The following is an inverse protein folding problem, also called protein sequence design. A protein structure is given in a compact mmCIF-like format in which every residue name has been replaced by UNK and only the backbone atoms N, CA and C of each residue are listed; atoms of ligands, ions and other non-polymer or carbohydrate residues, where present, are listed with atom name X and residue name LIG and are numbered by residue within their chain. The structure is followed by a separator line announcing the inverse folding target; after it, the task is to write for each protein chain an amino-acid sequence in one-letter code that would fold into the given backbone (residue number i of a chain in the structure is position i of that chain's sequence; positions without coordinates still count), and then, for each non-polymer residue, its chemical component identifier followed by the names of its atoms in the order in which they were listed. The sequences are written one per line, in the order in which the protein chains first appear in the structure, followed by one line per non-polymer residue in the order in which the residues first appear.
data_IF_060257801551
#
_entry.id   IF_060257801551
#
_cell.length_a   1.000
_cell.length_b   1.000
_cell.length_c   1.000
_cell.angle_alpha   90.00
_cell.angle_beta   90.00
_cell.angle_gamma   90.00
#
_symmetry.space_group_name_H-M   'P 1'
#
loop_
_entity.id
_entity.type
_entity.pdbx_description
1 polymer ?
#
# COMPACT_ATOMS: atom_id res chain seq x y z
N UNK A 1 8.64 -15.82 28.94
CA UNK A 1 8.84 -15.14 28.13
C UNK A 1 9.58 -15.19 27.33
N UNK A 2 9.84 -15.38 25.96
CA UNK A 2 11.17 -15.39 25.05
C UNK A 2 10.87 -13.92 24.76
N UNK A 3 11.87 -13.40 24.52
CA UNK A 3 12.14 -12.26 24.10
C UNK A 3 12.86 -12.26 22.70
N UNK A 4 12.20 -11.73 21.94
CA UNK A 4 11.80 -11.99 20.21
C UNK A 4 12.84 -10.84 19.62
N UNK A 5 13.84 -11.08 18.93
CA UNK A 5 14.95 -10.20 18.29
C UNK A 5 14.91 -10.05 17.03
N UNK A 6 13.87 -8.80 16.34
CA UNK A 6 13.87 -8.95 14.78
C UNK A 6 15.44 -7.92 14.15
N UNK A 7 16.03 -8.52 13.45
CA UNK A 7 17.16 -8.28 12.75
C UNK A 7 16.49 -7.39 11.34
N UNK A 8 16.72 -6.20 11.05
CA UNK A 8 16.30 -5.91 9.53
C UNK A 8 17.55 -5.18 9.20
N UNK A 9 17.87 -5.81 8.08
CA UNK A 9 18.69 -5.25 7.08
C UNK A 9 18.52 -4.63 5.58
N UNK A 10 18.76 -3.29 5.39
CA UNK A 10 18.39 -2.82 3.66
C UNK A 10 19.38 -2.92 2.82
N UNK A 11 18.56 -3.54 1.69
CA UNK A 11 19.10 -4.27 0.65
C UNK A 11 19.23 -3.45 -0.64
N UNK A 12 20.27 -3.58 -1.28
CA UNK A 12 20.10 -2.16 -2.58
C UNK A 12 19.69 -3.21 -3.35
N UNK A 13 18.80 -2.87 -4.76
CA UNK A 13 18.29 -3.38 -6.08
C UNK A 13 19.15 -4.44 -6.60
N UNK A 14 20.34 -3.82 -6.56
CA UNK A 14 21.00 -5.20 -7.27
C UNK A 14 21.69 -6.32 -6.44
N UNK A 15 20.92 -6.45 -5.17
CA UNK A 15 21.23 -7.66 -4.20
C UNK A 15 19.94 -8.34 -3.59
N UNK A 16 19.30 -8.12 -4.62
CA UNK A 16 18.23 -8.61 -3.91
C UNK A 16 17.79 -10.09 -5.13
N UNK A 17 18.30 -10.72 -6.07
CA UNK A 17 18.42 -11.67 -6.77
C UNK A 17 19.54 -12.85 -5.62
N UNK A 18 20.49 -12.47 -5.48
CA UNK A 18 21.30 -13.00 -4.24
C UNK A 18 20.52 -13.37 -3.06
N UNK A 19 20.04 -12.65 -2.40
CA UNK A 19 18.79 -12.61 -1.58
C UNK A 19 17.80 -13.99 -1.69
N UNK A 20 17.18 -13.87 -2.98
CA UNK A 20 16.07 -14.91 -3.50
C UNK A 20 16.57 -16.03 -3.34
N UNK A 21 18.31 -16.40 -3.86
CA UNK A 21 19.09 -17.58 -4.42
C UNK A 21 18.92 -17.73 -2.39
N UNK A 22 19.70 -17.45 -1.55
CA UNK A 22 19.65 -17.88 -0.27
C UNK A 22 18.82 -18.00 0.46
N UNK A 23 17.18 -17.44 0.05
CA UNK A 23 16.07 -18.04 0.78
C UNK A 23 16.13 -18.95 0.03
N UNK A 24 15.97 -19.70 -0.92
CA UNK A 24 15.31 -20.64 -1.54
C UNK A 24 16.60 -22.25 -1.04
N UNK A 25 17.74 -21.42 -0.61
CA UNK A 25 18.53 -22.36 -0.35
C UNK A 25 18.11 -22.94 0.89
N UNK A 26 17.49 -22.41 1.61
CA UNK A 26 17.36 -22.42 3.33
C UNK A 26 16.55 -23.80 3.33
N UNK A 27 16.89 -24.61 4.29
CA UNK A 27 15.80 -25.49 4.96
C UNK A 27 14.33 -25.15 5.45
N UNK A 28 13.75 -25.74 5.49
CA UNK A 28 12.20 -25.05 5.95
C UNK A 28 12.29 -24.70 7.49
N UNK A 29 12.59 -24.20 7.92
CA UNK A 29 12.34 -23.58 9.07
C UNK A 29 11.14 -23.70 10.14
N UNK A 30 10.99 -24.46 10.98
CA UNK A 30 9.88 -24.41 11.99
C UNK A 30 9.57 -22.89 12.36
N UNK A 31 7.92 -22.51 12.06
CA UNK A 31 7.66 -21.01 12.12
C UNK A 31 7.24 -21.01 13.73
N UNK A 32 7.26 -19.74 14.22
CA UNK A 32 7.08 -19.34 15.66
C UNK A 32 6.21 -18.01 15.23
N UNK A 33 5.11 -18.14 15.86
CA UNK A 33 4.08 -17.66 15.84
C UNK A 33 3.03 -16.58 14.27
N UNK A 34 3.60 -17.47 13.97
CA UNK A 34 3.21 -17.21 12.32
C UNK A 34 4.32 -16.11 11.54
N UNK A 35 5.15 -15.47 12.46
CA UNK A 35 6.23 -14.42 11.45
C UNK A 35 7.05 -15.52 10.66
N UNK A 36 7.35 -15.22 9.41
CA UNK A 36 8.52 -15.66 8.79
C UNK A 36 9.79 -15.04 9.15
N UNK A 37 10.68 -16.59 9.83
CA UNK A 37 11.75 -15.90 10.56
C UNK A 37 12.35 -15.39 9.11
N UNK A 38 12.61 -15.35 8.10
CA UNK A 38 13.09 -14.97 6.79
C UNK A 38 12.00 -14.13 5.94
N UNK A 39 12.66 -13.24 5.78
CA UNK A 39 11.37 -12.21 5.65
C UNK A 39 12.00 -11.22 4.32
N UNK A 40 12.04 -11.15 2.99
CA UNK A 40 12.40 -10.12 1.94
C UNK A 40 10.90 -9.33 1.94
N UNK A 41 11.23 -8.03 2.01
CA UNK A 41 10.26 -7.15 1.71
C UNK A 41 10.59 -5.87 1.61
N UNK A 42 9.74 -5.23 0.22
CA UNK A 42 9.95 -4.36 -1.07
C UNK A 42 8.67 -3.51 -0.30
N UNK A 43 9.01 -2.22 -0.19
CA UNK A 43 8.13 -1.12 0.44
C UNK A 43 8.26 0.60 -0.07
N UNK A 44 7.46 0.82 -1.17
CA UNK A 44 7.13 1.73 -1.81
C UNK A 44 5.81 2.97 -1.67
N UNK A 45 6.41 4.07 -1.57
CA UNK A 45 5.18 4.61 -1.65
C UNK A 45 5.51 5.71 -3.24
N UNK A 46 4.13 5.62 -3.99
CA UNK A 46 3.76 6.78 -4.90
C UNK A 46 2.60 7.26 -4.91
N UNK A 47 2.62 8.16 -5.98
CA UNK A 47 1.67 9.21 -5.96
C UNK A 47 0.82 8.44 -7.55
N UNK A 48 -0.58 8.02 -7.70
CA UNK A 48 -1.59 7.78 -8.78
C UNK A 48 -1.57 9.02 -10.21
N UNK A 49 -1.25 8.25 -10.93
CA UNK A 49 -1.08 9.18 -12.30
C UNK A 49 -2.40 8.62 -13.04
N UNK A 50 -3.70 9.89 -12.91
CA UNK A 50 -4.48 9.44 -14.07
C UNK A 50 -3.15 9.06 -15.53
N UNK A 51 -4.83 7.68 -16.29
CA UNK A 51 -3.53 7.01 -17.28
C UNK A 51 -4.24 7.77 -18.61
N UNK A 52 -4.86 8.63 -18.59
CA UNK A 52 -5.10 9.69 -20.03
C UNK A 52 -4.23 10.82 -19.94
N UNK A 53 -4.00 11.05 -18.79
CA UNK A 53 -3.62 12.79 -18.94
C UNK A 53 -1.92 12.14 -18.50
N UNK A 54 -1.79 11.42 -17.90
CA UNK A 54 -0.24 10.90 -17.06
C UNK A 54 0.09 12.30 -16.29
N UNK A 55 -0.70 12.86 -15.51
CA UNK A 55 -0.69 13.86 -14.38
C UNK A 55 -0.73 13.30 -12.93
N UNK A 56 -0.38 13.56 -12.08
CA UNK A 56 -0.91 13.09 -11.11
C UNK A 56 -1.97 13.08 -10.56
N UNK A 57 -3.27 12.40 -10.01
CA UNK A 57 -4.40 12.61 -9.49
C UNK A 57 -4.27 13.96 -8.33
N UNK A 58 -5.05 15.16 -9.04
CA UNK A 58 -5.07 16.60 -7.93
C UNK A 58 -5.46 15.90 -6.70
N UNK A 59 -4.54 16.10 -5.89
CA UNK A 59 -5.03 16.28 -4.14
C UNK A 59 -4.15 15.51 -3.37
N UNK A 60 -3.42 14.89 -4.29
CA UNK A 60 -2.36 13.56 -3.96
C UNK A 60 -0.99 14.48 -3.17
N UNK A 61 -0.47 14.10 -2.65
CA UNK A 61 1.02 14.67 -1.93
C UNK A 61 0.94 15.11 -0.78
N UNK A 62 1.84 15.36 0.47
CA UNK A 62 2.25 15.46 1.34
C UNK A 62 1.64 17.04 1.99
N UNK A 63 1.98 17.50 0.89
CA UNK A 63 1.57 19.24 1.00
C UNK A 63 -0.05 19.25 2.10
N UNK A 64 -1.17 19.15 0.78
CA UNK A 64 -2.58 19.26 1.34
C UNK A 64 -2.69 18.21 2.83
N UNK A 65 -1.55 17.49 3.15
CA UNK A 65 -2.06 17.01 4.65
C UNK A 65 -1.07 17.43 5.71
N UNK A 66 -0.56 18.43 4.96
CA UNK A 66 0.31 19.08 6.04
C UNK A 66 1.73 17.83 6.75
N UNK A 67 1.93 17.12 5.86
CA UNK A 67 2.99 16.40 6.30
C UNK A 67 2.36 15.25 7.45
N UNK A 68 1.23 15.35 7.63
CA UNK A 68 0.86 14.06 8.44
C UNK A 68 0.51 12.76 8.02
N UNK A 69 0.90 11.59 8.98
CA UNK A 69 0.78 10.23 8.62
C UNK A 69 -0.67 10.22 9.48
N UNK A 70 -1.13 8.71 9.04
CA UNK A 70 -2.60 8.55 9.42
C UNK A 70 -2.40 7.16 10.43
N UNK A 71 -0.93 6.34 9.69
CA UNK A 71 -0.58 5.11 10.54
C UNK A 71 0.69 5.19 10.79
N UNK A 72 2.06 4.54 11.73
CA UNK A 72 3.25 4.89 11.17
C UNK A 72 3.61 4.04 9.63
N UNK A 73 4.18 5.07 9.35
CA UNK A 73 5.25 4.89 8.11
C UNK A 73 3.71 5.09 7.10
N UNK A 74 2.62 5.74 7.64
CA UNK A 74 1.58 5.74 6.57
C UNK A 74 1.50 7.50 6.00
N UNK A 75 2.17 7.83 5.12
CA UNK A 75 2.11 9.42 5.15
C UNK A 75 0.91 9.65 3.74
N UNK A 76 0.19 10.88 4.45
CA UNK A 76 -1.16 10.92 3.82
C UNK A 76 -1.05 11.72 2.45
N UNK A 77 -1.87 11.25 1.49
CA UNK A 77 -1.43 11.93 0.19
C UNK A 77 -1.08 10.97 -0.43
N UNK A 78 -0.47 9.70 -0.27
CA UNK A 78 0.57 8.74 -0.68
C UNK A 78 -0.58 7.34 -1.03
N UNK A 79 -0.23 6.55 -1.94
CA UNK A 79 -0.33 5.55 -1.96
C UNK A 79 0.92 4.26 -1.81
N UNK A 80 0.84 3.23 -1.32
CA UNK A 80 1.76 2.20 -1.07
C UNK A 80 1.48 0.69 -1.25
N UNK A 81 2.88 0.53 -1.94
CA UNK A 81 2.93 -1.24 -2.41
C UNK A 81 3.91 -1.85 -1.13
N UNK A 82 3.40 -2.73 -0.68
CA UNK A 82 4.27 -3.60 0.49
C UNK A 82 4.23 -5.18 -0.32
N UNK A 83 5.63 -5.33 -0.53
CA UNK A 83 5.42 -6.97 -1.03
C UNK A 83 6.19 -7.18 0.10
N UNK A 84 5.98 -8.51 0.29
CA UNK A 84 6.56 -9.63 1.43
C UNK A 84 6.57 -10.73 0.80
N UNK A 85 7.86 -11.10 1.12
CA UNK A 85 8.55 -12.59 0.42
C UNK A 85 8.57 -13.12 2.58
N UNK A 86 7.86 -14.33 2.11
CA UNK A 86 8.41 -15.54 3.79
C UNK A 86 7.66 -16.98 2.74
N UNK A 87 7.07 -17.21 4.24
CA UNK A 87 6.13 -18.58 3.87
C UNK A 87 4.51 -18.08 3.24
N UNK A 88 3.84 -16.99 3.46
CA UNK A 88 3.34 -16.59 3.01
C UNK A 88 3.30 -15.36 2.15
N UNK A 89 3.61 -15.11 0.89
CA UNK A 89 4.00 -14.13 0.12
C UNK A 89 2.84 -13.71 -0.02
N UNK A 90 2.98 -12.61 0.06
CA UNK A 90 1.68 -11.22 0.02
C UNK A 90 2.06 -9.73 -1.10
N UNK A 91 1.43 -9.22 -1.49
CA UNK A 91 1.24 -8.03 -2.30
C UNK A 91 0.12 -7.39 -1.78
N UNK A 92 0.43 -6.55 -0.75
CA UNK A 92 -0.16 -5.36 -0.09
C UNK A 92 -0.51 -4.23 -0.76
N UNK A 93 -1.18 -4.06 -1.56
CA UNK A 93 -1.33 -2.68 -2.03
C UNK A 93 -2.80 -1.97 -1.48
N UNK A 94 -2.18 -0.25 -1.21
CA UNK A 94 -3.19 0.73 -0.82
C UNK A 94 -3.17 1.72 -1.91
N UNK A 95 -4.14 1.94 -2.45
CA UNK A 95 -4.50 3.07 -2.96
C UNK A 95 -5.35 4.23 -2.55
N UNK A 96 -4.34 5.87 -2.42
CA UNK A 96 -4.90 6.42 -1.94
C UNK A 96 -5.71 7.06 -2.68
N UNK A 97 -7.21 7.66 -2.26
CA UNK A 97 -7.64 8.80 -3.74
C UNK A 97 -8.22 9.79 -2.84
N UNK A 98 -7.63 10.89 -3.75
CA UNK A 98 -7.94 12.40 -2.56
C UNK A 98 -9.09 12.84 -2.74
N UNK A 99 -9.98 11.93 -2.36
CA UNK A 99 -11.65 12.74 -2.65
C UNK A 99 -12.15 12.25 -1.32
N UNK A 100 -12.61 13.75 -0.87
CA UNK A 100 -13.59 13.62 0.14
C UNK A 100 -14.55 12.92 0.54
N UNK A 101 -15.11 12.77 -1.30
CA UNK A 101 -16.33 12.11 -1.21
C UNK A 101 -16.10 11.27 -2.24
N UNK A 102 -17.23 10.15 -2.96
CA UNK A 102 -17.00 9.25 -3.89
C UNK A 102 -17.97 9.88 -4.85
N UNK A 103 -17.28 10.17 -6.05
CA UNK A 103 -17.54 11.61 -7.07
C UNK A 103 -17.53 10.54 -8.23
N UNK A 104 -18.90 10.49 -9.13
CA UNK A 104 -18.71 9.76 -10.24
C UNK A 104 -17.51 10.04 -11.79
N UNK A 105 -16.58 11.18 -11.07
CA UNK A 105 -15.46 11.50 -11.80
C UNK A 105 -14.46 10.18 -11.46
N UNK A 106 -14.56 10.48 -9.65
CA UNK A 106 -13.39 8.97 -9.22
C UNK A 106 -13.85 7.97 -9.49
N UNK A 107 -14.79 7.48 -9.47
CA UNK A 107 -15.58 5.83 -9.93
C UNK A 107 -14.94 5.70 -11.27
N UNK A 108 -14.62 6.78 -12.24
CA UNK A 108 -14.07 6.71 -13.73
C UNK A 108 -12.81 6.53 -13.51
N UNK A 109 -12.10 7.47 -12.92
CA UNK A 109 -10.45 7.52 -12.66
C UNK A 109 -10.12 5.90 -12.12
N UNK A 110 -10.99 5.30 -11.30
CA UNK A 110 -10.78 3.81 -10.43
C UNK A 110 -10.97 2.61 -11.82
N UNK A 111 -12.39 2.99 -12.47
CA UNK A 111 -12.54 2.28 -13.98
C UNK A 111 -11.13 2.14 -14.91
N UNK A 112 -10.69 3.31 -14.93
CA UNK A 112 -9.97 3.55 -16.12
C UNK A 112 -7.99 2.82 -15.50
N UNK A 113 -7.91 3.12 -13.99
CA UNK A 113 -7.01 3.04 -13.45
C UNK A 113 -6.60 1.02 -13.29
N UNK A 114 -8.22 0.55 -13.20
CA UNK A 114 -8.43 -1.21 -13.01
C UNK A 114 -8.28 -1.20 -14.44
N UNK A 115 -8.49 -1.13 -15.86
CA UNK A 115 -7.96 -1.09 -16.94
C UNK A 115 -6.71 -1.22 -17.19
N UNK A 116 -5.69 -0.35 -16.86
CA UNK A 116 -4.61 -0.24 -17.05
C UNK A 116 -3.90 -1.36 -16.26
N UNK A 117 -4.10 -2.63 -15.10
CA UNK A 117 -3.45 -3.19 -14.46
C UNK A 117 -3.87 -4.26 -15.07
N UNK A 118 -3.28 -5.08 -14.82
CA UNK A 118 -3.01 -6.97 -15.68
C UNK A 118 -3.65 -7.44 -14.35
N UNK A 119 -4.10 -7.03 -13.67
CA UNK A 119 -4.93 -8.18 -12.36
C UNK A 119 -6.05 -7.35 -11.99
N UNK A 120 -6.77 -7.61 -11.65
CA UNK A 120 -8.06 -7.19 -10.57
C UNK A 120 -7.96 -6.94 -9.54
N UNK A 121 -8.35 -5.92 -8.71
CA UNK A 121 -8.23 -5.24 -7.37
C UNK A 121 -9.44 -5.38 -6.40
N UNK A 122 -9.72 -5.91 -5.14
CA UNK A 122 -11.16 -5.48 -4.96
C UNK A 122 -11.05 -3.82 -4.40
N UNK A 123 -12.33 -4.09 -3.83
CA UNK A 123 -13.15 -2.75 -3.38
C UNK A 123 -11.90 -3.27 -2.21
N UNK A 124 -11.86 -3.56 -1.72
CA UNK A 124 -10.34 -3.58 -0.24
C UNK A 124 -9.79 -1.94 -0.74
N UNK A 125 -8.81 -2.82 -1.82
CA UNK A 125 -7.89 -1.76 -2.02
C UNK A 125 -8.05 -0.22 -2.47
N UNK A 126 -9.19 0.37 -2.81
CA UNK A 126 -9.11 1.31 -3.09
C UNK A 126 -9.65 2.20 -1.45
N UNK A 127 -9.26 3.04 -1.45
CA UNK A 127 -9.33 3.88 0.02
C UNK A 127 -9.21 5.24 -0.27
N UNK A 128 -10.41 5.93 0.31
CA UNK A 128 -9.87 7.62 0.75
C UNK A 128 -9.39 8.35 2.24
N UNK A 129 -9.02 9.07 2.15
CA UNK A 129 -9.18 9.99 3.80
C UNK A 129 -9.83 10.41 3.86
N UNK A 130 -10.51 10.17 4.81
CA UNK A 130 -12.06 11.04 5.20
C UNK A 130 -11.22 11.98 6.68
N UNK A 131 -11.32 13.75 6.50
CA UNK A 131 -10.99 14.53 7.99
C UNK A 131 -12.28 14.06 8.58
N UNK A 132 -12.28 13.58 9.80
CA UNK A 132 -12.90 13.67 11.01
C UNK A 132 -14.18 15.11 10.84
N UNK A 133 -15.13 15.08 11.87
CA UNK A 133 -16.03 16.03 11.78
C UNK A 133 -15.67 17.38 12.63
N UNK A 134 -14.56 17.12 13.93
CA UNK A 134 -13.59 17.95 14.10
C UNK A 134 -12.38 18.34 13.77
N UNK A 135 -12.09 18.01 12.39
CA UNK A 135 -10.75 18.70 11.84
C UNK A 135 -9.66 18.32 12.31
N UNK A 136 -9.61 17.45 13.14
CA UNK A 136 -8.66 16.87 14.43
C UNK A 136 -7.91 15.45 12.99
N UNK A 137 -8.30 14.85 12.75
CA UNK A 137 -7.67 13.55 12.27
C UNK A 137 -8.24 12.63 11.13
N UNK A 138 -7.73 12.47 10.49
CA UNK A 138 -8.06 11.37 8.75
C UNK A 138 -8.05 10.17 9.19
N UNK A 139 -9.47 9.53 8.58
CA UNK A 139 -9.69 8.33 8.59
C UNK A 139 -9.69 7.21 7.16
N UNK A 140 -8.85 6.43 7.44
CA UNK A 140 -8.98 5.32 5.97
C UNK A 140 -10.69 5.22 6.06
N UNK A 141 -11.29 5.42 4.77
CA UNK A 141 -12.51 4.85 4.29
C UNK A 141 -12.16 3.94 2.75
N UNK A 142 -13.04 2.82 2.97
CA UNK A 142 -13.38 1.75 1.63
C UNK A 142 -13.60 2.63 0.61
N UNK A 143 -13.48 2.78 -0.98
CA UNK A 143 -14.63 3.06 -1.72
C UNK A 143 -15.45 1.92 -1.96
N UNK A 144 -16.98 2.48 -1.87
CA UNK A 144 -17.70 1.10 -2.55
C UNK A 144 -17.85 1.82 -3.86
N UNK A 145 -17.20 0.52 -4.54
CA UNK A 145 -17.67 1.07 -6.04
C UNK A 145 -18.73 -0.14 -6.65
N UNK A 146 -19.60 -0.53 -6.34
CA UNK A 146 -21.16 -0.51 -5.91
C UNK A 146 -22.12 0.65 -5.66
N UNK A 147 -22.57 1.28 -6.91
CA UNK A 147 -22.61 2.71 -6.82
C UNK A 147 -24.24 3.01 -6.25
N UNK A 148 -24.43 1.86 -4.93
CA UNK A 148 -25.48 2.09 -3.90
C UNK A 148 -24.34 3.36 -3.00
N UNK A 149 -25.71 4.84 -3.54
CA UNK A 149 -25.49 5.62 -2.09
C UNK A 149 -26.56 5.02 -0.73
#
# INVERSE_FOLDING_TARGET
MLTEYEHAWALRPEQIDDALTVMDQLPPIPEHLGRGLFVLSIETAFLLRDPETQETVPGQGTDRYGGREADPNLVLGQSRANLRLSRRSTCALFLSLPFAEVTPAMLRLIALMQEALRFRLSAANWSRWELNARGTRYYKRRVNLDGSA
#
